data_IF_872991694162
#
_entry.id   IF_872991694162
#
_cell.length_a   1.000
_cell.length_b   1.000
_cell.length_c   1.000
_cell.angle_alpha   90.00
_cell.angle_beta   90.00
_cell.angle_gamma   90.00
#
_symmetry.space_group_name_H-M   'P 1'
#
loop_
_entity.id
_entity.type
_entity.pdbx_description
1 polymer ?
#
# COMPACT_ATOMS: atom_id res chain seq x y z
N UNK A 1 1.19 59.07 0.25
CA UNK A 1 1.60 58.20 0.44
C UNK A 1 1.38 57.47 0.34
N UNK A 2 1.02 57.03 0.18
CA UNK A 2 0.94 56.01 0.31
C UNK A 2 0.85 54.70 0.23
N UNK A 3 1.20 54.69 -0.01
CA UNK A 3 0.93 53.79 0.13
C UNK A 3 1.02 52.33 -0.04
N UNK A 4 1.06 52.13 -0.09
CA UNK A 4 0.94 51.34 0.46
C UNK A 4 0.77 50.54 -0.01
N UNK A 5 0.63 49.73 0.08
CA UNK A 5 0.05 49.29 -0.26
C UNK A 5 0.31 48.00 -0.55
N UNK A 6 0.50 47.79 -0.70
CA UNK A 6 0.27 47.01 -0.90
C UNK A 6 0.28 46.28 -1.37
N UNK A 7 1.00 45.32 -0.93
CA UNK A 7 0.91 44.64 -0.67
C UNK A 7 0.37 43.81 -0.79
N UNK A 8 -0.06 43.44 -0.07
CA UNK A 8 -0.11 42.25 -0.37
C UNK A 8 -0.12 41.89 -1.29
N UNK A 9 -0.16 41.46 -1.21
CA UNK A 9 0.03 40.29 -1.64
C UNK A 9 0.04 39.37 -1.60
N UNK A 10 -0.28 39.09 -1.78
CA UNK A 10 0.10 38.78 -1.79
C UNK A 10 0.21 37.32 -1.89
N UNK A 11 0.38 37.29 -1.52
CA UNK A 11 0.87 36.08 -1.52
C UNK A 11 -0.53 35.13 -1.24
N UNK A 12 -0.18 35.17 -1.35
CA UNK A 12 -1.06 34.35 -1.29
C UNK A 12 -1.13 33.55 -2.01
N UNK A 13 -1.06 33.62 -2.10
CA UNK A 13 -1.31 33.11 -3.28
C UNK A 13 -0.38 31.90 -3.02
N UNK A 14 0.07 31.43 -2.85
CA UNK A 14 0.46 30.60 -3.50
C UNK A 14 -0.25 29.41 -2.90
N UNK A 15 -0.29 29.04 -2.29
CA UNK A 15 -0.46 28.43 -1.95
C UNK A 15 -1.19 27.34 -2.52
N UNK A 16 -1.57 27.62 -3.91
CA UNK A 16 -2.50 26.75 -4.49
C UNK A 16 -1.63 25.24 -4.88
N UNK A 17 -0.58 25.18 -4.16
CA UNK A 17 -0.18 23.98 -5.25
C UNK A 17 -0.50 22.81 -4.11
N UNK A 18 -0.99 22.70 -3.07
CA UNK A 18 -1.08 21.69 -2.35
C UNK A 18 -2.39 20.74 -2.81
N UNK A 19 -2.76 20.94 -4.01
CA UNK A 19 -4.01 19.63 -4.42
C UNK A 19 -3.03 18.48 -5.02
N UNK A 20 -1.58 18.33 -5.19
CA UNK A 20 -1.43 17.25 -5.69
C UNK A 20 -2.10 15.68 -5.56
N UNK A 21 -2.30 14.86 -6.26
CA UNK A 21 -2.45 13.40 -5.63
C UNK A 21 -1.17 12.94 -4.43
N UNK A 22 -2.06 12.26 -3.48
CA UNK A 22 -0.99 11.58 -2.90
C UNK A 22 -2.07 10.40 -2.00
N UNK A 23 -0.99 9.62 -1.67
CA UNK A 23 -1.30 8.28 -1.29
C UNK A 23 -0.99 8.41 0.41
N UNK A 24 -2.23 7.74 1.42
CA UNK A 24 -1.61 7.96 2.75
C UNK A 24 -2.10 6.44 3.11
N UNK A 25 -1.65 6.32 4.31
CA UNK A 25 -1.96 4.74 5.31
C UNK A 25 -1.02 4.89 6.95
N UNK A 26 -2.11 4.22 6.83
CA UNK A 26 -1.72 4.16 8.98
C UNK A 26 -0.50 2.90 8.98
N UNK A 27 -0.67 1.98 7.90
CA UNK A 27 0.28 0.92 8.11
C UNK A 27 0.43 0.63 7.04
N UNK A 28 2.01 0.61 7.16
CA UNK A 28 2.85 0.49 5.37
C UNK A 28 2.80 -1.56 5.73
N UNK A 29 2.52 -1.72 6.25
CA UNK A 29 3.43 -3.74 6.80
C UNK A 29 2.18 -4.32 7.39
N UNK A 30 1.85 -5.47 6.59
CA UNK A 30 1.18 -6.49 7.80
C UNK A 30 1.92 -7.26 7.72
N UNK A 31 1.63 -8.38 9.37
CA UNK A 31 2.23 -8.96 9.49
C UNK A 31 1.19 -10.30 9.79
N UNK A 32 1.50 -11.25 8.78
CA UNK A 32 0.43 -12.45 8.90
C UNK A 32 0.55 -13.61 9.78
N UNK A 33 1.61 -13.78 10.47
CA UNK A 33 1.97 -13.84 11.87
C UNK A 33 2.16 -15.59 11.12
N UNK A 34 1.76 -16.60 11.98
CA UNK A 34 1.99 -17.69 11.19
C UNK A 34 0.65 -18.25 10.36
N UNK A 35 1.48 -18.47 9.16
CA UNK A 35 1.12 -18.84 8.03
C UNK A 35 1.36 -20.48 7.65
N UNK A 36 -0.03 -21.46 7.23
CA UNK A 36 0.36 -22.26 6.50
C UNK A 36 0.69 -23.20 5.53
N UNK A 37 2.04 -23.80 5.65
CA UNK A 37 2.93 -24.15 4.23
C UNK A 37 1.46 -24.66 3.34
N UNK A 38 1.83 -24.10 2.01
CA UNK A 38 0.93 -23.75 1.11
C UNK A 38 -0.48 -23.55 1.04
N UNK A 39 -0.82 -22.82 2.23
CA UNK A 39 -1.93 -22.31 2.22
C UNK A 39 -2.10 -20.94 1.92
N UNK A 40 -2.73 -20.27 0.76
CA UNK A 40 -2.30 -19.02 0.37
C UNK A 40 -2.90 -18.22 1.42
N UNK A 41 -2.46 -16.82 2.02
CA UNK A 41 -2.70 -16.08 2.72
C UNK A 41 -2.93 -14.57 1.99
N UNK A 42 -4.07 -14.13 2.50
CA UNK A 42 -4.88 -13.19 1.85
C UNK A 42 -4.73 -11.83 2.91
N UNK A 43 -4.22 -10.49 2.82
CA UNK A 43 -3.98 -9.38 2.82
C UNK A 43 -4.56 -8.32 2.67
N UNK A 44 -5.03 -7.15 3.44
CA UNK A 44 -5.84 -6.32 2.45
C UNK A 44 -5.43 -4.86 3.11
N UNK A 45 -4.53 -4.07 2.65
CA UNK A 45 -3.74 -3.05 2.51
C UNK A 45 -5.33 -1.76 2.56
N UNK A 46 -5.62 -0.91 3.38
CA UNK A 46 -6.25 0.20 2.96
C UNK A 46 -5.96 1.70 2.93
N UNK A 47 -5.72 1.83 1.71
CA UNK A 47 -5.29 3.39 1.35
C UNK A 47 -6.14 4.31 1.13
N UNK A 48 -5.70 5.54 0.95
CA UNK A 48 -6.37 6.71 1.18
C UNK A 48 -6.19 7.58 0.12
N UNK A 49 -6.73 8.05 -0.47
CA UNK A 49 -6.16 9.06 -1.55
C UNK A 49 -6.49 10.43 -1.37
N UNK A 50 -5.58 10.76 -0.01
CA UNK A 50 -5.49 12.22 0.26
C UNK A 50 -5.09 13.49 -0.05
N UNK A 51 -4.83 13.34 -1.47
CA UNK A 51 -4.32 14.75 -2.21
C UNK A 51 -6.14 14.99 -2.54
N UNK A 52 -6.00 16.34 -3.71
CA UNK A 52 -6.43 17.17 -3.84
C UNK A 52 -7.42 16.72 -5.64
N UNK A 53 -6.36 15.56 -5.76
CA UNK A 53 -6.84 15.25 -7.45
C UNK A 53 -7.47 13.57 -7.39
N UNK A 54 -8.11 13.38 -8.60
CA UNK A 54 -8.33 11.51 -8.41
C UNK A 54 -6.49 10.87 -8.81
N UNK A 55 -6.90 9.79 -7.95
CA UNK A 55 -5.62 8.97 -7.76
C UNK A 55 -5.97 8.02 -8.93
N UNK A 56 -4.68 7.58 -9.85
CA UNK A 56 -4.90 6.76 -10.68
C UNK A 56 -3.62 6.01 -10.72
N UNK A 57 -3.70 4.24 -9.87
CA UNK A 57 -2.85 3.10 -10.38
C UNK A 57 -1.97 3.05 -11.05
N UNK A 58 -0.96 2.88 -12.15
CA UNK A 58 -0.67 2.66 -13.16
C UNK A 58 -0.30 1.24 -13.52
N UNK A 59 0.16 0.96 -12.31
CA UNK A 59 0.64 -0.43 -12.13
C UNK A 59 1.35 -1.08 -10.76
N UNK A 60 0.99 -1.86 -10.20
CA UNK A 60 1.40 -2.58 -9.54
C UNK A 60 2.48 -4.09 -9.22
N UNK A 61 3.78 -3.37 -8.58
CA UNK A 61 4.95 -4.69 -8.73
C UNK A 61 5.19 -5.47 -7.85
N UNK A 62 5.54 -6.90 -7.80
CA UNK A 62 6.16 -7.50 -6.63
C UNK A 62 7.17 -8.08 -7.05
N UNK A 63 8.16 -8.15 -5.51
CA UNK A 63 9.31 -8.83 -6.43
C UNK A 63 9.38 -10.31 -6.17
N UNK A 64 7.93 -11.07 -6.66
CA UNK A 64 8.39 -12.55 -6.94
C UNK A 64 7.07 -12.96 -7.14
N UNK A 65 6.99 -13.99 -8.17
CA UNK A 65 5.91 -14.45 -9.01
C UNK A 65 4.91 -15.02 -7.54
N UNK A 66 5.11 -15.25 -6.45
CA UNK A 66 4.23 -16.05 -5.57
C UNK A 66 3.57 -14.90 -4.69
N UNK A 67 3.51 -13.51 -5.46
CA UNK A 67 2.62 -12.47 -4.60
C UNK A 67 1.58 -12.32 -5.59
N UNK A 68 0.72 -12.05 -5.33
CA UNK A 68 -0.93 -11.36 -6.48
C UNK A 68 -1.06 -10.40 -6.05
N UNK A 69 -1.80 -9.34 -6.52
CA UNK A 69 -2.34 -7.88 -6.19
C UNK A 69 -3.10 -7.78 -7.04
N UNK A 70 -4.22 -7.30 -6.14
CA UNK A 70 -5.63 -6.41 -6.72
C UNK A 70 -5.65 -5.48 -6.27
N UNK A 71 -5.84 -4.67 -7.43
CA UNK A 71 -6.15 -3.08 -6.68
C UNK A 71 -7.23 -2.38 -7.66
N UNK A 72 -7.75 -1.01 -7.50
CA UNK A 72 -8.71 -0.76 -8.45
C UNK A 72 -8.00 0.06 -9.50
N UNK A 73 -8.97 -0.50 -10.59
CA UNK A 73 -8.60 -0.10 -12.23
C UNK A 73 -8.96 1.05 -12.33
N UNK A 74 -9.75 1.83 -11.93
CA UNK A 74 -10.30 3.28 -12.20
C UNK A 74 -10.33 4.32 -11.24
N UNK A 75 -10.10 5.45 -11.83
CA UNK A 75 -9.62 6.52 -10.69
C UNK A 75 -10.58 7.06 -9.68
N UNK A 76 -9.81 6.78 -7.95
CA UNK A 76 -10.04 7.12 -7.13
C UNK A 76 -10.11 8.23 -6.96
N UNK A 77 -11.33 8.67 -6.43
CA UNK A 77 -11.56 10.63 -6.27
C UNK A 77 -10.90 10.66 -4.84
N UNK A 78 -10.53 12.16 -4.80
CA UNK A 78 -10.10 13.21 -4.02
C UNK A 78 -10.85 12.82 -2.55
N UNK A 79 -9.94 12.04 -1.28
CA UNK A 79 -10.41 12.22 -0.41
C UNK A 79 -11.02 10.41 0.27
N UNK A 80 -10.72 9.90 -0.69
CA UNK A 80 -11.67 8.40 -0.63
C UNK A 80 -10.55 7.39 -0.27
N UNK A 81 -11.29 6.45 0.46
CA UNK A 81 -10.36 5.38 0.69
C UNK A 81 -10.51 3.97 -0.15
N UNK A 82 -9.00 3.67 -0.62
CA UNK A 82 -9.55 2.58 -1.43
C UNK A 82 -8.17 1.51 -1.18
N UNK A 83 -8.60 -0.30 -1.38
CA UNK A 83 -7.83 -1.17 -0.69
C UNK A 83 -7.28 -2.05 -2.08
N UNK A 84 -6.12 -2.52 -1.24
CA UNK A 84 -4.78 -3.19 -2.37
C UNK A 84 -5.32 -4.64 -1.76
N UNK A 85 -5.50 -5.70 -2.22
CA UNK A 85 -5.45 -7.28 -1.74
C UNK A 85 -4.21 -7.66 -2.46
N UNK A 86 -3.46 -8.37 -1.35
CA UNK A 86 -2.69 -9.50 -1.16
C UNK A 86 -2.01 -10.41 -1.39
N UNK A 87 -2.32 -11.53 -2.04
CA UNK A 87 -2.73 -13.02 -1.89
C UNK A 87 -0.65 -13.33 -1.97
N UNK A 88 0.07 -14.01 -0.77
CA UNK A 88 0.99 -14.74 -0.81
C UNK A 88 0.62 -16.19 -0.90
N UNK A 89 1.37 -16.66 -1.75
CA UNK A 89 1.07 -18.47 -1.89
C UNK A 89 1.86 -19.52 -1.27
N UNK A 90 2.58 -19.17 0.02
CA UNK A 90 3.08 -19.85 1.00
C UNK A 90 3.62 -20.89 1.02
N UNK A 91 4.36 -21.11 -0.05
CA UNK A 91 4.88 -21.95 -0.54
C UNK A 91 6.01 -22.48 -0.82
N UNK A 92 7.03 -21.68 0.71
CA UNK A 92 8.75 -21.81 0.57
C UNK A 92 8.19 -21.59 2.30
N UNK A 93 8.68 -22.21 2.70
CA UNK A 93 8.60 -22.54 4.64
C UNK A 93 9.71 -21.25 5.36
N UNK A 94 9.30 -20.57 5.96
CA UNK A 94 10.05 -19.76 7.24
C UNK A 94 9.82 -18.69 6.89
N UNK A 95 10.69 -17.87 7.02
CA UNK A 95 10.34 -16.07 7.72
C UNK A 95 9.91 -15.45 5.81
N UNK A 96 9.25 -14.48 5.62
CA UNK A 96 9.14 -14.15 4.07
C UNK A 96 8.40 -12.81 4.53
N UNK A 97 9.02 -12.05 3.54
CA UNK A 97 8.82 -10.51 3.68
C UNK A 97 8.44 -9.93 2.07
N UNK A 98 7.53 -9.72 1.75
CA UNK A 98 6.80 -9.39 0.39
C UNK A 98 6.88 -8.29 0.43
N UNK A 99 7.89 -7.60 -0.95
CA UNK A 99 7.43 -6.20 -0.74
C UNK A 99 6.36 -5.73 -2.39
N UNK A 100 5.48 -4.83 -2.11
CA UNK A 100 4.48 -3.90 -3.45
C UNK A 100 4.88 -3.31 -3.52
N UNK A 101 5.03 -2.62 -4.54
CA UNK A 101 5.06 -1.45 -4.94
C UNK A 101 3.60 -0.97 -5.77
N UNK A 102 3.08 0.42 -5.29
CA UNK A 102 2.09 0.94 -6.29
C UNK A 102 2.73 2.35 -6.74
N UNK A 103 2.80 2.12 -8.34
CA UNK A 103 2.85 3.39 -8.73
C UNK A 103 1.72 4.08 -9.05
N UNK A 104 1.61 5.18 -9.19
CA UNK A 104 0.70 5.99 -9.36
C UNK A 104 1.01 7.34 -9.96
N UNK A 105 -0.44 8.38 -10.04
CA UNK A 105 0.39 9.68 -10.38
C UNK A 105 0.85 10.33 -9.15
N UNK A 106 0.73 9.94 -8.35
CA UNK A 106 0.89 10.45 -7.07
C UNK A 106 2.66 10.96 -6.94
N UNK A 107 3.08 10.70 -7.80
CA UNK A 107 4.68 10.83 -8.08
C UNK A 107 5.01 9.49 -8.82
N UNK A 108 6.47 10.30 -8.68
CA UNK A 108 7.76 9.54 -9.22
C UNK A 108 7.86 8.10 -8.86
N UNK A 109 7.95 8.30 -7.73
CA UNK A 109 8.88 7.13 -6.60
C UNK A 109 7.14 6.54 -6.30
N UNK A 110 7.24 4.73 -6.44
CA UNK A 110 6.01 4.06 -5.75
C UNK A 110 5.90 3.71 -4.05
N UNK A 111 4.82 3.88 -3.82
CA UNK A 111 4.58 3.76 -2.54
C UNK A 111 5.00 2.06 -2.15
N UNK A 112 5.41 1.84 -1.01
CA UNK A 112 6.02 0.33 -1.03
C UNK A 112 5.13 -0.22 0.25
N UNK A 113 4.52 -1.21 0.17
CA UNK A 113 4.00 -2.13 1.37
C UNK A 113 4.61 -3.06 1.39
N UNK A 114 4.74 -4.14 2.31
CA UNK A 114 5.23 -4.95 2.80
C UNK A 114 4.14 -6.26 3.45
N UNK A 115 4.75 -7.44 3.23
CA UNK A 115 3.47 -8.47 3.75
C UNK A 115 4.52 -9.36 3.86
N UNK A 116 4.67 -9.54 5.51
CA UNK A 116 5.16 -10.14 6.30
C UNK A 116 4.66 -11.55 7.09
N UNK A 117 5.58 -12.81 7.55
CA UNK A 117 5.10 -13.58 8.33
C UNK A 117 6.35 -14.78 7.96
N UNK A 118 5.69 -15.94 8.62
CA UNK A 118 6.23 -17.08 8.93
C UNK A 118 5.20 -18.50 8.50
N UNK A 119 5.86 -19.17 7.43
CA UNK A 119 4.78 -20.13 7.31
C UNK A 119 5.82 -21.17 7.66
N UNK A 120 4.91 -21.91 8.27
CA UNK A 120 4.96 -23.10 9.35
C UNK A 120 4.52 -24.12 8.76
N UNK A 121 4.30 -25.32 9.12
CA UNK A 121 3.96 -26.80 8.71
C UNK A 121 2.49 -27.35 9.47
N UNK A 122 2.13 -27.68 8.27
CA UNK A 122 0.32 -27.76 8.76
C UNK A 122 0.71 -28.74 9.95
N UNK A 123 -0.24 -28.38 11.12
CA UNK A 123 -0.08 -29.40 12.22
C UNK A 123 -0.49 -30.60 12.25
N UNK A 124 -1.11 -31.24 10.91
CA UNK A 124 -0.53 -32.58 10.54
C UNK A 124 0.44 -33.34 10.71
N UNK A 125 1.32 -32.22 10.64
CA UNK A 125 2.66 -32.68 10.11
C UNK A 125 3.24 -33.08 11.44
N UNK A 126 2.76 -32.73 12.90
CA UNK A 126 3.25 -33.08 14.23
C UNK A 126 2.10 -34.09 14.45
N UNK A 127 1.26 -34.48 13.89
CA UNK A 127 0.44 -35.89 14.23
C UNK A 127 1.56 -37.22 15.40
N UNK A 128 1.44 -37.27 16.54
CA UNK A 128 2.16 -37.91 17.11
C UNK A 128 3.28 -38.07 17.76
N UNK A 129 3.57 -36.29 17.66
CA UNK A 129 4.62 -36.10 18.06
C UNK A 129 4.93 -35.47 19.64
N UNK A 130 3.86 -34.67 19.56
CA UNK A 130 3.87 -34.34 21.42
C UNK A 130 3.51 -35.75 21.98
N UNK A 131 4.34 -35.37 22.82
CA UNK A 131 3.98 -36.74 24.50
C UNK A 131 2.65 -36.26 25.31
#
# INVERSE_FOLDING_TARGET
>A
MTNRHMVSLLLALSVGGAQAQEISTVNTTIDCGQVVFKQPVTAEFVLNNSGGQPLIISDVRTDCGCTTVSYPKTAIPAGERFKVTTTYDAKQMGHFNKQIGIYSNAGDNPMMLSLKGVVVPQISDFQGEYP
#
